data_IF_724692433915
#
_entry.id   IF_724692433915
#
_cell.length_a   1.000
_cell.length_b   1.000
_cell.length_c   1.000
_cell.angle_alpha   90.00
_cell.angle_beta   90.00
_cell.angle_gamma   90.00
#
_symmetry.space_group_name_H-M   'P 1'
#
loop_
_entity.id
_entity.type
_entity.pdbx_description
1 polymer ?
#
# COMPACT_ATOMS: atom_id res chain seq x y z
N UNK A 1 40.23 27.43 -48.88
CA UNK A 1 40.21 26.87 -49.98
C UNK A 1 38.48 26.53 -50.06
N UNK A 2 37.60 27.35 -50.90
CA UNK A 2 36.16 27.37 -51.21
C UNK A 2 35.91 25.81 -51.81
N UNK A 3 34.47 25.23 -51.43
CA UNK A 3 33.68 25.01 -52.26
C UNK A 3 32.59 24.58 -51.14
N UNK A 4 31.66 25.16 -50.85
CA UNK A 4 30.37 25.26 -51.63
C UNK A 4 29.46 23.58 -51.74
N UNK A 5 28.17 23.70 -51.49
CA UNK A 5 27.68 22.15 -51.69
C UNK A 5 26.25 22.87 -51.63
N UNK A 6 25.21 23.45 -52.00
CA UNK A 6 23.71 23.68 -51.23
C UNK A 6 23.09 22.34 -51.60
N UNK A 7 21.83 21.83 -50.92
CA UNK A 7 20.87 21.68 -51.46
C UNK A 7 19.27 21.61 -50.40
N UNK A 8 18.65 22.75 -50.16
CA UNK A 8 17.57 22.47 -50.09
C UNK A 8 16.46 22.56 -48.46
N UNK A 9 15.30 23.29 -48.65
CA UNK A 9 14.05 23.23 -47.90
C UNK A 9 14.03 23.02 -46.75
N UNK A 10 13.58 23.67 -45.85
CA UNK A 10 11.79 23.61 -45.59
C UNK A 10 11.16 24.94 -44.97
N UNK A 11 10.14 25.22 -45.35
CA UNK A 11 9.40 25.90 -44.72
C UNK A 11 8.71 26.61 -43.26
N UNK A 12 8.27 27.05 -43.10
CA UNK A 12 7.44 27.73 -42.70
C UNK A 12 6.69 26.83 -41.40
N UNK A 13 6.62 27.69 -40.16
CA UNK A 13 4.92 27.11 -39.26
C UNK A 13 4.84 28.14 -38.65
N UNK A 14 3.55 28.96 -38.94
CA UNK A 14 2.77 29.54 -38.58
C UNK A 14 2.00 29.17 -36.62
N UNK A 15 1.76 30.60 -36.32
CA UNK A 15 1.63 29.83 -34.71
C UNK A 15 -0.16 29.77 -35.03
N UNK A 16 -0.43 29.04 -33.96
CA UNK A 16 -1.50 28.85 -32.89
C UNK A 16 -2.06 29.09 -31.86
N UNK A 17 -2.81 29.87 -32.00
CA UNK A 17 -3.47 30.65 -30.63
C UNK A 17 -4.20 29.35 -29.36
N UNK A 18 -3.04 29.93 -28.53
CA UNK A 18 -4.38 29.54 -26.71
C UNK A 18 -5.66 30.06 -26.75
N UNK A 19 -6.23 29.11 -26.70
CA UNK A 19 -7.84 29.92 -25.94
C UNK A 19 -7.49 29.16 -24.79
N UNK A 20 -8.16 30.12 -24.34
CA UNK A 20 -8.26 29.94 -22.74
C UNK A 20 -9.76 29.30 -22.43
N UNK A 21 -9.97 28.47 -21.19
CA UNK A 21 -11.21 28.03 -20.90
C UNK A 21 -12.04 28.88 -19.76
N UNK A 22 -13.41 28.95 -19.64
CA UNK A 22 -14.07 30.15 -19.12
C UNK A 22 -14.20 29.24 -17.66
N UNK A 23 -14.14 30.17 -16.28
CA UNK A 23 -14.50 30.37 -15.45
C UNK A 23 -16.08 29.35 -14.76
N UNK A 24 -16.02 28.65 -14.32
CA UNK A 24 -17.48 28.24 -13.83
C UNK A 24 -17.78 28.30 -12.42
N UNK A 25 -18.54 28.97 -12.13
CA UNK A 25 -18.97 29.23 -11.01
C UNK A 25 -19.31 27.87 -9.84
N UNK A 26 -18.68 28.51 -8.49
CA UNK A 26 -19.13 27.61 -7.25
C UNK A 26 -20.17 27.67 -6.92
N UNK A 27 -21.13 26.45 -6.21
CA UNK A 27 -22.60 26.53 -5.61
C UNK A 27 -22.26 26.48 -4.50
N UNK A 28 -22.53 27.52 -3.38
CA UNK A 28 -23.10 27.85 -1.61
C UNK A 28 -23.53 26.27 -1.69
N UNK A 29 -23.26 25.12 -1.03
CA UNK A 29 -24.10 24.28 0.13
C UNK A 29 -23.78 24.71 1.45
N UNK A 30 -24.97 25.02 2.13
CA UNK A 30 -25.27 25.22 3.60
C UNK A 30 -24.82 23.84 4.39
N UNK A 31 -24.31 24.52 6.01
CA UNK A 31 -24.18 23.38 6.74
C UNK A 31 -25.13 22.59 7.60
N UNK A 32 -26.07 21.69 7.78
CA UNK A 32 -26.80 21.59 8.57
C UNK A 32 -27.01 19.90 8.37
N UNK A 33 -26.43 18.95 9.58
CA UNK A 33 -26.84 18.10 10.47
C UNK A 33 -26.57 16.39 10.01
N UNK A 34 -26.20 16.03 9.68
CA UNK A 34 -25.86 14.43 9.53
C UNK A 34 -25.15 13.22 10.55
N UNK A 35 -26.17 12.79 11.35
CA UNK A 35 -26.60 11.80 12.36
C UNK A 35 -25.10 10.74 11.49
N UNK A 36 -24.89 9.86 12.54
CA UNK A 36 -23.96 8.85 12.90
C UNK A 36 -24.58 7.77 11.83
N UNK A 37 -24.28 7.29 10.67
CA UNK A 37 -24.21 6.26 9.95
C UNK A 37 -23.15 5.89 9.33
N UNK A 38 -22.35 4.54 10.13
CA UNK A 38 -21.56 3.38 9.49
C UNK A 38 -21.89 2.77 8.34
N UNK A 39 -21.04 3.32 7.30
CA UNK A 39 -21.85 2.33 5.60
C UNK A 39 -21.17 1.09 5.77
N UNK A 40 -22.90 -0.19 5.78
CA UNK A 40 -22.38 -1.26 6.16
C UNK A 40 -21.72 -2.32 4.75
N UNK A 41 -20.69 -2.76 5.32
CA UNK A 41 -19.36 -4.05 4.40
C UNK A 41 -20.66 -4.61 3.37
N UNK A 42 -20.09 -4.62 2.04
CA UNK A 42 -21.04 -5.35 1.50
C UNK A 42 -21.23 -6.57 1.48
N UNK A 43 -22.45 -7.24 0.90
CA UNK A 43 -23.27 -8.73 1.23
C UNK A 43 -22.15 -9.80 1.04
N UNK A 44 -22.21 -11.03 1.67
CA UNK A 44 -21.67 -12.44 1.12
C UNK A 44 -22.11 -12.66 0.07
N UNK A 45 -20.87 -13.15 -1.17
CA UNK A 45 -21.67 -14.19 -2.36
C UNK A 45 -21.42 -15.18 -1.90
N UNK A 46 -22.64 -16.12 -2.31
CA UNK A 46 -23.14 -17.37 -1.96
C UNK A 46 -22.22 -18.24 -2.96
N UNK A 47 -22.09 -19.53 -2.01
CA UNK A 47 -21.53 -20.34 -2.88
C UNK A 47 -21.61 -20.68 -3.62
N UNK A 48 -22.63 -20.86 -5.33
CA UNK A 48 -23.32 -21.57 -6.32
C UNK A 48 -22.90 -20.94 -7.47
N UNK A 49 -21.51 -19.91 -7.49
CA UNK A 49 -21.38 -20.14 -9.15
C UNK A 49 -20.39 -20.23 -9.36
N UNK A 50 -19.77 -21.32 -8.97
CA UNK A 50 -18.19 -22.25 -9.18
C UNK A 50 -18.14 -22.99 -9.97
N UNK A 51 -18.54 -23.16 -11.42
CA UNK A 51 -18.47 -24.06 -12.55
C UNK A 51 -17.99 -23.35 -13.56
N UNK A 52 -16.98 -23.19 -14.36
CA UNK A 52 -16.42 -23.02 -15.31
C UNK A 52 -15.87 -21.49 -16.36
N UNK A 53 -14.56 -21.80 -15.77
CA UNK A 53 -13.41 -20.55 -16.25
C UNK A 53 -12.32 -21.58 -16.39
N UNK A 54 -11.61 -21.41 -17.50
CA UNK A 54 -10.22 -21.92 -18.17
C UNK A 54 -9.46 -21.15 -17.35
N UNK A 55 -7.93 -21.96 -16.81
CA UNK A 55 -7.00 -21.30 -16.10
C UNK A 55 -5.93 -20.52 -17.13
N UNK A 56 -6.44 -19.06 -17.18
CA UNK A 56 -5.55 -17.71 -17.73
C UNK A 56 -6.24 -16.87 -17.74
N UNK A 57 -5.87 -15.51 -17.06
CA UNK A 57 -6.18 -14.47 -17.07
C UNK A 57 -7.34 -14.16 -15.71
N UNK A 58 -6.89 -13.91 -14.73
CA UNK A 58 -7.28 -13.77 -13.42
C UNK A 58 -7.60 -12.17 -13.65
N UNK A 59 -8.91 -11.96 -13.68
CA UNK A 59 -9.61 -10.87 -14.41
C UNK A 59 -9.38 -9.35 -13.32
N UNK A 60 -8.23 -8.39 -14.32
CA UNK A 60 -7.72 -7.13 -13.44
C UNK A 60 -9.03 -6.23 -13.23
N UNK A 61 -10.00 -6.56 -12.80
CA UNK A 61 -11.33 -5.46 -12.11
C UNK A 61 -11.35 -5.42 -10.75
N UNK A 62 -10.74 -4.83 -10.01
CA UNK A 62 -10.89 -3.59 -8.87
C UNK A 62 -9.81 -3.03 -8.15
N UNK A 63 -8.58 -2.78 -8.61
CA UNK A 63 -7.51 -2.27 -8.31
C UNK A 63 -6.96 -1.40 -9.08
N UNK A 64 -7.11 -0.32 -9.36
CA UNK A 64 -6.15 0.83 -10.25
C UNK A 64 -4.76 1.35 -9.91
N UNK A 65 -3.91 0.53 -9.37
CA UNK A 65 -2.75 0.74 -9.01
C UNK A 65 -2.28 1.64 -9.91
N UNK A 66 -1.44 2.92 -9.17
CA UNK A 66 -0.76 3.48 -10.48
C UNK A 66 0.52 2.54 -10.23
N UNK A 67 1.06 2.30 -11.56
CA UNK A 67 1.95 1.50 -11.96
C UNK A 67 2.69 2.37 -12.36
N UNK A 68 4.09 2.22 -11.82
CA UNK A 68 5.84 2.90 -12.54
C UNK A 68 6.98 1.93 -12.84
N UNK A 69 7.30 2.04 -13.55
CA UNK A 69 8.71 1.58 -14.27
C UNK A 69 8.22 0.34 -15.37
N UNK A 70 9.02 -0.07 -15.89
CA UNK A 70 9.13 -1.28 -17.10
C UNK A 70 9.35 -2.53 -16.49
N UNK A 71 9.08 -3.40 -16.80
CA UNK A 71 9.82 -4.91 -16.16
C UNK A 71 11.66 -5.33 -17.30
N UNK A 72 12.00 -5.50 -15.94
CA UNK A 72 13.35 -6.07 -16.42
C UNK A 72 13.00 -7.67 -16.53
N UNK A 73 13.53 -8.43 -17.88
CA UNK A 73 13.69 -9.86 -17.95
C UNK A 73 15.03 -10.45 -17.13
N UNK A 74 14.58 -11.45 -16.23
CA UNK A 74 15.36 -11.79 -15.24
C UNK A 74 16.04 -11.28 -14.07
N UNK A 75 14.78 -10.11 -13.75
CA UNK A 75 15.27 -9.67 -12.49
C UNK A 75 14.17 -10.29 -11.46
N UNK A 76 14.97 -10.84 -10.19
CA UNK A 76 14.35 -11.94 -9.14
C UNK A 76 13.06 -11.17 -8.32
N UNK A 77 13.26 -9.58 -8.40
CA UNK A 77 12.35 -9.16 -7.92
C UNK A 77 11.87 -7.65 -9.15
N UNK A 78 10.19 -7.85 -8.81
CA UNK A 78 9.95 -6.91 -9.91
C UNK A 78 9.87 -5.78 -9.69
N UNK A 79 10.80 -5.07 -11.48
CA UNK A 79 11.02 -3.52 -10.87
C UNK A 79 9.50 -2.35 -11.28
N UNK A 80 8.34 -2.96 -11.15
CA UNK A 80 6.95 -2.57 -11.60
C UNK A 80 6.53 -1.84 -10.18
N UNK A 81 6.59 -0.92 -10.06
CA UNK A 81 6.31 -0.57 -8.63
C UNK A 81 4.44 -0.08 -8.43
N UNK A 82 3.90 -0.30 -7.22
CA UNK A 82 2.40 -0.06 -6.58
C UNK A 82 3.10 1.31 -5.70
N UNK A 83 2.19 2.49 -6.14
CA UNK A 83 2.27 3.38 -5.06
C UNK A 83 0.76 4.31 -5.12
N UNK A 84 0.13 3.69 -3.77
CA UNK A 84 -1.14 4.99 -3.58
C UNK A 84 -0.98 5.55 -2.52
N UNK A 85 -1.15 7.24 -2.42
CA UNK A 85 -1.15 8.04 -1.70
C UNK A 85 -2.15 9.06 -1.94
N UNK A 86 -2.17 10.26 -0.59
CA UNK A 86 -3.50 11.19 -0.99
C UNK A 86 -2.89 12.27 -1.95
N UNK A 87 -4.14 13.06 -2.56
CA UNK A 87 -3.95 14.30 -3.65
C UNK A 87 -2.00 15.10 -2.97
N UNK A 88 -1.91 15.66 -1.61
CA UNK A 88 -0.91 16.38 -1.22
C UNK A 88 0.45 15.58 -0.31
N UNK A 89 0.13 14.27 -0.73
CA UNK A 89 1.12 13.18 -0.53
C UNK A 89 1.52 13.30 1.15
N UNK A 90 0.56 13.72 1.60
CA UNK A 90 0.45 13.68 3.12
C UNK A 90 0.37 12.37 3.72
N UNK A 91 -0.54 11.10 3.11
CA UNK A 91 -0.23 10.05 3.56
C UNK A 91 -0.13 9.09 2.31
N UNK A 92 0.24 7.82 2.88
CA UNK A 92 0.63 6.76 1.75
C UNK A 92 -0.30 5.24 1.92
N UNK A 93 -0.87 5.10 1.15
CA UNK A 93 -1.63 3.67 1.61
C UNK A 93 -0.79 2.34 1.16
N UNK A 94 -0.48 2.49 0.12
CA UNK A 94 0.61 1.55 -0.47
C UNK A 94 2.12 1.93 -1.32
N UNK A 95 2.97 0.86 -0.59
CA UNK A 95 4.29 0.86 -1.46
C UNK A 95 4.70 -0.17 -1.44
N UNK A 96 5.49 -0.29 -2.76
CA UNK A 96 5.35 -2.01 -3.15
C UNK A 96 6.06 -1.89 -4.60
N UNK A 97 5.80 -3.43 -5.02
CA UNK A 97 6.32 -3.97 -6.71
C UNK A 97 5.64 -5.09 -6.71
N UNK A 98 4.80 -5.22 -8.05
CA UNK A 98 3.85 -6.19 -8.47
C UNK A 98 4.39 -7.70 -8.24
N UNK A 99 4.03 -8.90 -8.06
CA UNK A 99 4.42 -10.24 -8.33
C UNK A 99 3.52 -10.89 -7.71
N UNK A 100 3.68 -12.03 -7.81
CA UNK A 100 2.63 -13.18 -7.65
C UNK A 100 3.22 -13.90 -6.04
N UNK A 101 3.92 -13.79 -5.35
CA UNK A 101 4.44 -14.26 -4.07
C UNK A 101 4.88 -12.95 -3.53
N UNK A 102 4.64 -11.54 -3.16
CA UNK A 102 4.83 -10.56 -2.32
C UNK A 102 5.09 -10.73 -0.81
N UNK A 103 6.02 -10.42 -0.18
CA UNK A 103 5.70 -10.22 1.20
C UNK A 103 5.33 -8.83 1.78
N UNK A 104 4.03 -8.76 2.60
CA UNK A 104 3.48 -7.55 2.53
C UNK A 104 4.12 -7.25 4.30
N UNK A 105 4.49 -6.43 4.04
CA UNK A 105 4.90 -5.49 5.63
C UNK A 105 4.44 -4.54 6.35
N UNK A 106 3.79 -5.25 7.29
CA UNK A 106 2.91 -4.23 7.42
C UNK A 106 3.42 -3.31 9.13
N UNK A 107 3.68 -2.27 8.44
CA UNK A 107 4.75 -1.01 9.17
C UNK A 107 3.80 0.05 10.68
N UNK A 108 4.16 1.03 11.15
CA UNK A 108 3.24 1.95 12.03
C UNK A 108 3.07 2.65 11.09
N UNK A 109 3.59 3.64 10.49
CA UNK A 109 3.05 4.75 9.60
C UNK A 109 4.25 5.13 8.40
N UNK A 110 3.58 5.37 7.30
CA UNK A 110 4.77 5.61 5.85
C UNK A 110 5.89 6.61 6.21
N UNK A 111 7.05 6.52 5.69
CA UNK A 111 8.04 7.93 6.43
C UNK A 111 8.32 8.51 4.98
N UNK A 112 9.25 8.13 4.18
CA UNK A 112 10.21 9.50 3.27
C UNK A 112 10.07 8.30 1.88
N UNK A 113 9.99 7.33 1.89
CA UNK A 113 10.35 6.20 0.69
C UNK A 113 9.25 6.44 -0.35
N UNK A 114 9.64 6.60 -1.68
CA UNK A 114 8.74 6.49 -2.93
C UNK A 114 9.50 5.59 -3.72
N UNK A 115 8.41 5.60 -4.77
CA UNK A 115 9.19 4.72 -5.94
C UNK A 115 10.62 5.03 -6.37
N UNK A 116 11.16 4.17 -7.01
CA UNK A 116 12.64 4.02 -7.24
C UNK A 116 13.68 4.94 -6.31
N UNK A 117 13.48 5.51 -4.73
CA UNK A 117 13.97 6.15 -4.03
C UNK A 117 13.82 5.53 -2.64
N UNK A 118 13.83 4.09 -1.93
CA UNK A 118 13.47 3.09 -0.69
C UNK A 118 14.70 3.95 0.62
N UNK A 119 13.75 4.33 1.14
CA UNK A 119 14.30 4.55 2.83
C UNK A 119 14.84 3.38 3.31
N UNK A 120 15.99 3.25 4.00
CA UNK A 120 16.79 2.61 5.35
C UNK A 120 15.70 1.11 5.38
N UNK A 121 14.54 1.52 5.62
CA UNK A 121 13.35 0.56 6.14
C UNK A 121 12.85 -0.20 4.69
N UNK A 122 12.92 0.35 3.84
CA UNK A 122 12.45 -0.42 2.70
C UNK A 122 13.24 -1.04 1.87
N UNK A 123 14.34 -0.33 2.40
CA UNK A 123 15.90 -0.91 1.61
C UNK A 123 15.92 -2.86 2.21
N UNK A 124 15.91 -2.46 3.72
CA UNK A 124 15.39 -3.98 4.18
C UNK A 124 14.74 -4.63 4.01
N UNK A 125 13.57 -4.36 3.81
CA UNK A 125 12.14 -5.10 3.78
C UNK A 125 12.47 -5.65 2.14
N UNK A 126 12.97 -4.95 0.97
CA UNK A 126 12.97 -5.24 -0.47
C UNK A 126 14.07 -6.40 0.33
N UNK A 127 15.19 -6.32 0.41
CA UNK A 127 16.48 -7.71 0.68
C UNK A 127 16.25 -8.96 1.55
N UNK A 128 15.29 -8.73 2.52
CA UNK A 128 14.90 -9.63 3.13
C UNK A 128 13.73 -10.03 2.40
N UNK A 129 12.78 -9.74 1.78
CA UNK A 129 12.02 -10.18 1.10
C UNK A 129 12.59 -11.28 -0.41
N UNK A 130 13.70 -10.93 -1.05
CA UNK A 130 14.18 -11.28 -1.73
C UNK A 130 14.85 -12.23 -1.01
N UNK A 131 15.76 -12.71 -0.11
CA UNK A 131 16.22 -13.99 0.57
C UNK A 131 15.85 -14.73 1.26
N UNK A 132 13.86 -14.66 1.21
CA UNK A 132 13.26 -15.70 1.45
C UNK A 132 12.26 -15.80 0.93
N UNK A 133 12.60 -15.79 -0.77
CA UNK A 133 11.68 -16.64 -1.73
C UNK A 133 10.54 -16.05 -2.21
N UNK A 134 10.17 -14.83 -1.67
CA UNK A 134 9.13 -14.05 -1.74
C UNK A 134 9.85 -12.91 -3.04
N UNK A 135 9.24 -13.06 -4.94
CA UNK A 135 9.26 -12.08 -5.67
C UNK A 135 8.98 -10.98 -5.93
N UNK A 136 8.48 -10.20 -4.90
CA UNK A 136 7.65 -9.34 -4.66
C UNK A 136 7.84 -8.67 -3.21
N UNK A 137 7.24 -7.08 -2.75
CA UNK A 137 7.19 -6.88 -1.49
C UNK A 137 6.24 -5.40 -1.27
N UNK A 138 5.21 -5.71 -0.65
CA UNK A 138 4.85 -4.38 -0.46
C UNK A 138 4.69 -3.93 0.95
N UNK A 139 4.85 -2.88 1.39
CA UNK A 139 4.81 -1.87 2.43
C UNK A 139 3.32 -1.35 2.40
N UNK A 140 2.58 -1.94 3.51
CA UNK A 140 1.15 -1.31 4.48
C UNK A 140 1.76 -0.86 5.92
N UNK A 141 0.76 -0.21 6.19
CA UNK A 141 1.23 0.84 7.66
C UNK A 141 -0.27 0.54 8.29
N UNK A 142 -0.26 0.35 9.83
CA UNK A 142 -1.49 0.50 10.95
C UNK A 142 -2.03 2.05 10.71
N UNK A 143 -1.22 2.63 10.21
CA UNK A 143 -1.55 4.40 10.34
C UNK A 143 -1.18 5.08 9.05
N UNK A 144 -1.60 5.64 8.02
CA UNK A 144 -1.59 5.96 6.91
C UNK A 144 -0.77 7.31 6.57
N UNK A 145 -0.72 8.16 7.60
CA UNK A 145 -0.01 9.38 7.48
C UNK A 145 1.25 9.40 7.62
N UNK A 146 1.85 10.17 6.55
CA UNK A 146 3.39 10.15 6.42
C UNK A 146 3.78 11.06 7.55
N UNK A 147 4.96 10.43 8.49
CA UNK A 147 5.44 10.88 9.48
C UNK A 147 7.16 10.40 9.71
N UNK A 148 7.69 10.85 9.80
CA UNK A 148 8.98 10.50 9.93
C UNK A 148 9.32 10.38 11.04
N UNK A 149 9.06 11.05 12.34
CA UNK A 149 8.91 10.38 13.28
C UNK A 149 7.28 10.03 13.88
N UNK A 150 7.25 8.78 14.19
CA UNK A 150 6.09 8.18 14.74
C UNK A 150 5.35 8.95 16.27
N UNK A 151 6.31 10.08 16.87
CA UNK A 151 5.30 10.90 17.70
C UNK A 151 4.81 11.86 17.46
N UNK A 152 5.10 12.28 15.69
CA UNK A 152 4.69 13.13 15.03
C UNK A 152 3.23 12.49 14.08
N UNK A 153 2.88 11.37 14.38
CA UNK A 153 1.43 10.98 14.02
C UNK A 153 0.51 11.91 14.86
N UNK A 154 -1.04 11.58 14.06
CA UNK A 154 -2.08 12.70 15.03
C UNK A 154 -2.53 12.40 16.17
N UNK A 155 -2.61 12.95 17.34
CA UNK A 155 -2.99 12.12 18.64
C UNK A 155 -4.08 11.47 18.61
N UNK A 156 -5.23 11.86 17.83
CA UNK A 156 -6.14 10.91 17.38
C UNK A 156 -6.20 10.35 16.03
N UNK A 157 -6.68 9.18 15.72
CA UNK A 157 -6.37 8.70 14.33
C UNK A 157 -7.97 9.81 13.34
N UNK A 158 -7.59 10.13 12.46
CA UNK A 158 -8.32 10.62 11.39
C UNK A 158 -9.54 8.92 10.98
N UNK A 159 -10.46 9.13 11.07
CA UNK A 159 -11.24 8.43 11.16
C UNK A 159 -11.21 8.08 8.93
N UNK A 160 -11.30 8.95 8.04
CA UNK A 160 -11.31 8.89 6.94
C UNK A 160 -10.17 8.34 6.02
N UNK A 161 -9.33 8.52 6.92
CA UNK A 161 -7.67 8.28 6.98
C UNK A 161 -7.86 6.53 6.91
N UNK A 162 -8.51 6.18 8.48
CA UNK A 162 -8.53 4.74 8.52
C UNK A 162 -9.27 4.08 7.61
N UNK A 163 -10.57 4.67 6.80
CA UNK A 163 -11.49 3.99 5.96
C UNK A 163 -10.66 3.79 4.67
N UNK A 164 -9.91 5.00 4.06
CA UNK A 164 -9.51 4.79 3.19
C UNK A 164 -8.05 3.57 3.03
N UNK A 165 -7.59 4.13 4.15
CA UNK A 165 -6.52 2.51 4.26
C UNK A 165 -7.11 1.41 4.08
N UNK A 166 -7.62 1.10 4.86
CA UNK A 166 -8.60 -0.64 5.08
C UNK A 166 -8.85 -0.32 3.90
N UNK A 167 -9.52 0.51 2.84
CA UNK A 167 -10.22 0.01 1.74
C UNK A 167 -8.97 -0.03 0.48
N UNK A 168 -7.53 0.23 0.74
CA UNK A 168 -6.44 -0.41 0.22
C UNK A 168 -5.88 -1.50 0.59
N UNK A 169 -5.73 -1.78 1.50
CA UNK A 169 -5.74 -2.96 1.93
C UNK A 169 -6.55 -3.94 1.51
N UNK A 170 -7.47 -4.00 2.13
CA UNK A 170 -8.61 -4.68 1.39
C UNK A 170 -8.60 -5.20 0.14
N UNK A 171 -8.15 -4.22 -1.04
CA UNK A 171 -8.36 -4.49 -2.31
C UNK A 171 -6.84 -5.46 -2.99
N UNK A 172 -5.99 -4.50 -2.27
CA UNK A 172 -4.59 -5.86 -2.17
C UNK A 172 -4.99 -7.24 -1.50
N UNK A 173 -5.42 -7.39 -0.66
CA UNK A 173 -5.42 -8.68 -0.16
C UNK A 173 -6.58 -9.32 -0.33
N UNK A 174 -7.19 -9.01 -1.64
CA UNK A 174 -8.72 -10.11 -1.95
C UNK A 174 -8.32 -10.71 -2.85
N UNK A 175 -9.20 -11.99 -2.56
CA UNK A 175 -8.64 -12.64 -3.69
C UNK A 175 -7.56 -13.83 -3.93
N UNK A 176 -6.30 -13.93 -2.67
CA UNK A 176 -5.63 -15.38 -2.22
C UNK A 176 -4.98 -14.20 -1.02
N UNK A 177 -4.52 -16.09 -0.48
CA UNK A 177 -3.86 -15.45 1.07
C UNK A 177 -2.48 -14.94 0.49
N UNK A 178 -2.25 -14.23 1.81
CA UNK A 178 -0.42 -13.58 1.50
C UNK A 178 0.05 -13.95 2.72
N UNK A 179 1.57 -13.78 2.80
CA UNK A 179 2.34 -13.99 4.01
C UNK A 179 2.43 -12.45 4.54
N UNK A 180 1.67 -12.04 5.66
CA UNK A 180 1.55 -10.68 6.16
C UNK A 180 2.68 -10.63 7.44
N UNK A 181 4.06 -9.82 7.75
CA UNK A 181 4.89 -9.80 8.30
C UNK A 181 4.62 -8.55 9.22
N UNK A 182 4.32 -8.92 10.35
CA UNK A 182 4.24 -7.87 11.63
C UNK A 182 5.35 -7.28 12.31
N UNK A 183 5.48 -5.61 11.11
CA UNK A 183 6.36 -5.27 11.07
C UNK A 183 6.30 -3.63 12.10
N UNK A 184 5.41 -3.61 13.24
CA UNK A 184 5.34 -2.36 13.92
C UNK A 184 6.26 -2.63 15.08
N UNK A 185 6.41 -3.50 15.85
CA UNK A 185 7.14 -3.92 16.87
C UNK A 185 6.90 -2.74 17.61
N UNK A 186 7.77 -1.87 19.05
CA UNK A 186 6.93 -1.18 20.23
C UNK A 186 6.03 -0.19 19.81
N UNK A 187 6.20 0.18 19.04
CA UNK A 187 5.90 1.74 17.94
C UNK A 187 4.60 1.63 18.29
N UNK A 188 3.71 -0.01 18.30
CA UNK A 188 2.41 0.41 18.37
C UNK A 188 1.75 0.87 19.32
N UNK A 189 2.70 1.19 20.81
CA UNK A 189 2.37 1.75 22.07
C UNK A 189 2.04 3.33 21.93
N UNK A 190 3.21 4.05 21.03
CA UNK A 190 3.09 5.24 21.09
C UNK A 190 1.80 5.94 20.30
N UNK A 191 1.18 5.42 20.30
CA UNK A 191 -0.50 5.83 20.07
C UNK A 191 -1.98 4.95 20.44
N UNK A 192 -2.36 5.24 21.24
CA UNK A 192 -3.50 3.87 21.83
C UNK A 192 -4.77 3.65 20.75
N UNK A 193 -4.35 4.25 19.55
CA UNK A 193 -5.61 4.21 18.42
C UNK A 193 -4.85 3.00 17.97
N UNK A 194 -3.44 2.46 17.74
CA UNK A 194 -2.94 1.91 16.94
C UNK A 194 -3.35 0.69 16.71
N UNK A 195 -3.69 0.28 18.23
CA UNK A 195 -4.55 -1.40 18.24
C UNK A 195 -6.04 -1.50 18.02
N UNK A 196 -6.48 -0.46 18.13
CA UNK A 196 -7.72 -0.46 17.31
C UNK A 196 -7.57 -0.90 15.77
N UNK A 197 -6.66 -0.10 14.91
CA UNK A 197 -6.68 0.29 13.56
C UNK A 197 -5.95 -1.15 13.26
N UNK A 198 -5.44 -2.03 14.23
CA UNK A 198 -4.51 -2.84 13.90
C UNK A 198 -5.49 -4.46 13.76
N UNK A 199 -6.62 -4.64 14.61
CA UNK A 199 -7.92 -4.95 14.91
C UNK A 199 -8.93 -4.97 13.66
N UNK A 200 -8.85 -3.70 13.30
CA UNK A 200 -9.40 -3.39 11.64
C UNK A 200 -8.58 -3.89 10.84
N UNK A 201 -7.34 -4.08 10.73
CA UNK A 201 -6.62 -4.52 9.65
C UNK A 201 -6.57 -5.97 9.42
N UNK A 202 -6.63 -7.08 10.93
CA UNK A 202 -6.65 -8.17 11.11
C UNK A 202 -8.07 -8.79 10.71
N UNK A 203 -8.88 -7.64 10.96
CA UNK A 203 -10.60 -8.76 10.31
C UNK A 203 -10.34 -8.36 8.58
N UNK A 204 -9.47 -7.44 8.16
CA UNK A 204 -10.04 -7.03 6.70
C UNK A 204 -9.01 -8.73 6.04
N UNK A 205 -7.68 -8.96 6.51
CA UNK A 205 -6.73 -9.65 6.10
C UNK A 205 -7.24 -11.27 6.64
N UNK A 206 -8.21 -11.64 7.56
CA UNK A 206 -8.58 -12.84 7.92
C UNK A 206 -9.80 -13.34 6.78
N UNK A 207 -10.81 -11.81 6.62
CA UNK A 207 -11.59 -12.61 5.58
C UNK A 207 -11.00 -13.15 4.23
N UNK A 208 -9.47 -12.45 4.00
CA UNK A 208 -8.60 -12.89 2.85
C UNK A 208 -7.89 -14.37 3.01
N UNK A 209 -7.92 -15.19 4.56
CA UNK A 209 -6.78 -15.84 4.06
C UNK A 209 -5.47 -15.89 4.78
N UNK A 210 -5.34 -14.69 5.16
CA UNK A 210 -3.92 -13.96 5.49
C UNK A 210 -3.09 -14.69 6.53
N UNK A 211 -1.82 -14.67 6.20
CA UNK A 211 -1.43 -15.70 7.19
C UNK A 211 -0.47 -14.49 7.89
N UNK A 212 -0.71 -14.47 8.74
CA UNK A 212 0.84 -13.83 9.95
C UNK A 212 1.79 -14.37 10.27
N UNK A 213 2.84 -13.78 9.96
CA UNK A 213 4.60 -14.00 10.45
C UNK A 213 5.15 -12.80 11.25
N UNK A 214 6.01 -13.25 12.01
CA UNK A 214 7.11 -12.59 12.69
C UNK A 214 8.36 -12.51 12.37
N UNK A 215 9.50 -11.95 12.30
CA UNK A 215 10.49 -12.04 12.44
C UNK A 215 11.45 -12.69 13.12
N UNK A 216 11.93 -14.19 13.62
CA UNK A 216 12.38 -14.77 14.79
C UNK A 216 11.70 -15.03 15.64
N UNK A 217 11.93 -15.73 17.04
CA UNK A 217 11.09 -15.73 17.78
C UNK A 217 10.72 -14.21 18.50
N UNK A 218 9.32 -14.00 19.39
CA UNK A 218 9.31 -12.69 20.17
C UNK A 218 10.01 -12.40 21.09
N UNK A 219 10.56 -11.02 20.97
CA UNK A 219 11.49 -10.52 22.22
C UNK A 219 10.44 -10.54 23.28
N UNK A 220 11.15 -10.46 24.74
CA UNK A 220 9.89 -10.83 25.87
C UNK A 220 8.46 -10.06 25.65
N UNK A 221 8.78 -8.65 25.09
CA UNK A 221 7.63 -7.42 24.99
C UNK A 221 7.12 -7.84 23.78
N UNK A 222 6.76 -9.33 22.92
CA UNK A 222 5.91 -9.81 21.96
C UNK A 222 6.52 -8.67 20.70
N UNK A 223 7.39 -8.59 20.33
CA UNK A 223 8.33 -7.68 18.81
C UNK A 223 8.95 -8.47 18.31
N UNK A 224 9.23 -8.20 16.95
CA UNK A 224 10.07 -8.73 16.16
C UNK A 224 11.29 -8.92 16.24
N UNK A 225 11.96 -9.76 15.74
CA UNK A 225 13.71 -9.79 16.10
C UNK A 225 14.35 -8.97 15.00
N UNK A 226 16.07 -8.97 15.01
CA UNK A 226 16.24 -8.86 13.43
C UNK A 226 16.39 -9.55 12.24
N UNK A 227 16.72 -8.73 11.04
CA UNK A 227 16.20 -9.03 10.08
C UNK A 227 17.15 -10.50 9.45
N UNK A 228 18.30 -10.67 10.33
CA UNK A 228 19.02 -12.25 9.75
C UNK A 228 18.48 -13.45 10.70
N UNK A 229 17.44 -13.37 10.94
CA UNK A 229 16.25 -14.71 11.50
C UNK A 229 15.08 -14.93 10.80
N UNK A 230 14.87 -16.04 10.47
CA UNK A 230 13.84 -16.76 9.62
C UNK A 230 12.58 -15.87 9.98
N UNK A 231 11.11 -16.35 9.39
CA UNK A 231 10.09 -16.10 9.39
C UNK A 231 9.68 -17.45 10.44
N UNK A 232 8.46 -17.06 11.47
CA UNK A 232 7.69 -17.57 12.33
C UNK A 232 6.39 -17.29 12.01
N UNK A 233 5.26 -18.72 12.18
CA UNK A 233 4.00 -17.89 12.24
C UNK A 233 3.94 -16.74 13.57
N UNK A 234 3.06 -16.28 13.41
CA UNK A 234 2.34 -15.05 14.20
C UNK A 234 0.98 -15.05 15.15
N UNK A 235 0.81 -15.47 15.87
CA UNK A 235 -0.97 -15.19 16.90
C UNK A 235 -1.37 -14.15 17.26
N UNK A 236 -1.34 -13.36 15.65
CA UNK A 236 -1.84 -11.93 15.75
C UNK A 236 -2.98 -11.42 16.57
N UNK A 237 -4.12 -12.16 16.72
CA UNK A 237 -5.40 -12.65 17.71
C UNK A 237 -5.02 -12.71 18.68
N UNK A 238 -4.53 -13.95 19.32
CA UNK A 238 -3.44 -13.87 20.77
C UNK A 238 -3.03 -12.68 21.32
N UNK A 239 -1.99 -11.67 19.96
CA UNK A 239 -1.23 -10.81 20.47
C UNK A 239 -2.35 -9.58 20.74
N UNK A 240 -3.26 -9.14 20.17
CA UNK A 240 -4.22 -8.22 20.37
C UNK A 240 -4.94 -8.32 21.51
N UNK A 241 -5.10 -9.93 22.28
CA UNK A 241 -5.52 -9.80 23.08
C UNK A 241 -4.95 -9.87 24.44
N UNK A 242 -3.64 -10.01 24.23
CA UNK A 242 -2.71 -9.86 25.30
C UNK A 242 -2.05 -7.64 25.51
N UNK A 243 -2.49 -7.10 24.11
CA UNK A 243 -2.54 -5.73 24.31
C UNK A 243 -3.59 -5.83 25.11
N UNK A 244 -4.70 -6.18 24.76
CA UNK A 244 -6.21 -5.46 26.03
C UNK A 244 -7.14 -5.09 24.82
N UNK A 245 -7.08 -5.26 23.62
CA UNK A 245 -8.04 -5.67 22.19
C UNK A 245 -9.18 -5.94 22.79
#
# INVERSE_FOLDING_TARGET
>A
MCSCGSVRNRAVSAGCRLIAAPRERRPSWGWSSWSSAVPPYPPKLSACDLHNTSPGLVDRAASTWRVYGESREGAVVSDVWMYEHNVDDSARFVLGTVGENPLICVGVNPSTAVPGDPDLTVRKVMGFAARNGFDSWVMLNLYAQRSTDPRGMHLVHDPVLQAENERHIAALVAGRPLTLLAAWGELIKTRSYLRQLLAGIVAVTDASGGEWVSIGDLLKSGHRAGYALPLRPFDVTGYLRALGA
#
